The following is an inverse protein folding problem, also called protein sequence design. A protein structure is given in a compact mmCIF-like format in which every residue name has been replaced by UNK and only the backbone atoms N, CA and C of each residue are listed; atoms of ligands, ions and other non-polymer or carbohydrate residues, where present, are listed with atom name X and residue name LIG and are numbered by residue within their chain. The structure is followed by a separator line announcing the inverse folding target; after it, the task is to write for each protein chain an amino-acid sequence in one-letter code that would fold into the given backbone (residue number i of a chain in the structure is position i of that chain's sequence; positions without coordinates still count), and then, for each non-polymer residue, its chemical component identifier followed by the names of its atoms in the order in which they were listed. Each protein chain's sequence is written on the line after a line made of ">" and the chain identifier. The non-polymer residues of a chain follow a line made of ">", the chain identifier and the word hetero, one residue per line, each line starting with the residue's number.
data_IF_071709505300
#
_entry.id   IF_071709505300
#
_cell.length_a   1.000
_cell.length_b   1.000
_cell.length_c   1.000
_cell.angle_alpha   90.00
_cell.angle_beta   90.00
_cell.angle_gamma   90.00
#
_symmetry.space_group_name_H-M   'P 1'
#
loop_
_entity.id
_entity.type
_entity.pdbx_description
1 polymer ?
#
# COMPACT_ATOMS: atom_id res chain seq x y z
N UNK A 1 19.05 28.55 -34.77
CA UNK A 1 17.95 29.28 -34.40
C UNK A 1 16.84 28.58 -34.99
N UNK A 2 15.87 27.99 -34.19
CA UNK A 2 15.59 27.84 -32.74
C UNK A 2 14.59 26.96 -32.66
N UNK A 3 14.80 26.49 -31.42
CA UNK A 3 13.60 25.88 -30.10
C UNK A 3 12.85 25.24 -30.99
N UNK A 4 12.54 23.38 -30.83
CA UNK A 4 11.49 23.45 -29.93
C UNK A 4 11.87 22.04 -29.03
N UNK A 5 12.43 23.22 -28.02
CA UNK A 5 12.70 21.39 -26.69
C UNK A 5 11.58 20.64 -26.31
N UNK A 6 12.03 19.42 -26.44
CA UNK A 6 11.32 18.29 -25.96
C UNK A 6 11.11 18.59 -24.71
N UNK A 7 9.49 18.39 -24.06
CA UNK A 7 9.33 18.67 -22.59
C UNK A 7 8.80 17.49 -22.05
N UNK A 8 9.96 16.30 -22.16
CA UNK A 8 10.18 15.65 -21.34
C UNK A 8 10.37 16.09 -19.80
N UNK A 9 9.51 15.65 -18.95
CA UNK A 9 9.47 16.29 -17.57
C UNK A 9 8.29 16.10 -16.81
N UNK A 10 6.84 15.87 -17.50
CA UNK A 10 6.05 15.61 -16.64
C UNK A 10 5.39 14.45 -16.18
N UNK A 11 5.07 13.64 -17.37
CA UNK A 11 4.74 12.60 -17.47
C UNK A 11 5.45 11.25 -16.62
N UNK A 12 6.93 11.74 -15.87
CA UNK A 12 7.26 10.01 -15.07
C UNK A 12 7.35 10.52 -13.64
N UNK A 13 6.86 11.82 -13.00
CA UNK A 13 7.14 11.41 -11.89
C UNK A 13 5.45 11.42 -11.27
N UNK A 14 4.03 11.59 -12.06
CA UNK A 14 2.74 10.91 -11.78
C UNK A 14 2.82 9.87 -11.79
N UNK A 15 3.53 8.59 -12.30
CA UNK A 15 3.83 7.27 -12.12
C UNK A 15 4.62 7.03 -11.14
N UNK A 16 5.48 7.39 -10.70
CA UNK A 16 6.78 6.86 -9.63
C UNK A 16 6.08 7.10 -8.64
N UNK A 17 5.53 8.39 -8.44
CA UNK A 17 4.59 8.81 -6.97
C UNK A 17 3.91 7.36 -6.77
N UNK A 18 3.06 7.14 -7.83
CA UNK A 18 1.87 5.82 -7.34
C UNK A 18 2.82 4.32 -7.51
N UNK A 19 3.66 4.30 -8.03
CA UNK A 19 4.66 3.17 -7.68
C UNK A 19 5.13 2.78 -6.32
N UNK A 20 5.49 4.31 -5.78
CA UNK A 20 5.82 4.61 -4.26
C UNK A 20 4.97 3.86 -3.56
N UNK A 21 3.72 4.50 -3.56
CA UNK A 21 2.66 4.19 -3.41
C UNK A 21 2.20 2.72 -3.15
N UNK A 22 2.12 2.22 -4.08
CA UNK A 22 1.87 0.95 -4.06
C UNK A 22 2.91 -0.40 -3.38
N UNK A 23 4.24 0.61 -3.30
CA UNK A 23 5.04 -0.43 -2.32
C UNK A 23 5.02 -0.07 -1.27
N UNK A 24 4.68 1.03 -0.61
CA UNK A 24 4.02 1.53 0.88
C UNK A 24 3.38 0.36 1.36
N UNK A 25 2.21 0.15 0.38
CA UNK A 25 1.00 -0.67 0.62
C UNK A 25 1.07 -2.20 0.57
N UNK A 26 2.28 -2.74 -0.01
CA UNK A 26 2.91 -4.36 0.08
C UNK A 26 3.36 -3.95 1.20
N UNK A 27 3.88 -3.39 1.10
CA UNK A 27 5.22 -2.79 2.59
C UNK A 27 4.34 -3.55 4.21
N UNK A 28 3.00 -2.55 4.33
CA UNK A 28 2.19 -2.54 5.03
C UNK A 28 1.47 -3.89 4.91
N UNK A 29 0.75 -4.21 4.41
CA UNK A 29 0.20 -5.52 4.48
C UNK A 29 1.27 -6.78 4.69
N UNK A 30 2.06 -6.91 4.12
CA UNK A 30 3.04 -8.00 4.62
C UNK A 30 3.78 -7.58 5.76
N UNK A 31 3.64 -6.49 6.79
CA UNK A 31 3.99 -6.42 8.25
C UNK A 31 2.66 -6.97 8.82
N UNK A 32 1.38 -6.69 8.34
CA UNK A 32 0.09 -7.23 8.62
C UNK A 32 0.42 -8.85 8.82
N UNK A 33 0.38 -9.52 7.55
CA UNK A 33 0.81 -10.70 7.83
C UNK A 33 1.57 -11.42 9.19
N UNK A 34 2.60 -10.89 9.49
CA UNK A 34 3.79 -11.23 10.50
C UNK A 34 2.98 -11.52 11.78
N UNK A 35 1.97 -11.08 11.83
CA UNK A 35 0.79 -11.50 12.84
C UNK A 35 0.29 -12.93 12.78
N UNK A 36 0.61 -13.35 12.05
CA UNK A 36 -0.12 -14.75 11.96
C UNK A 36 1.61 -15.65 12.00
N UNK A 37 2.35 -15.18 11.71
CA UNK A 37 3.47 -16.34 11.91
C UNK A 37 3.96 -17.15 13.38
N UNK A 38 4.24 -18.40 13.40
CA UNK A 38 4.28 -19.19 14.35
C UNK A 38 3.03 -19.43 15.25
N UNK A 39 1.67 -19.24 14.33
CA UNK A 39 0.30 -19.29 14.82
C UNK A 39 0.16 -20.64 15.81
N UNK A 40 0.88 -21.77 15.26
CA UNK A 40 0.97 -23.28 15.45
C UNK A 40 1.81 -23.67 16.36
N UNK A 41 2.16 -22.42 17.02
CA UNK A 41 3.35 -22.88 18.23
C UNK A 41 2.29 -22.07 19.07
N UNK A 42 1.13 -21.89 18.98
CA UNK A 42 0.34 -21.33 20.15
C UNK A 42 -0.94 -22.32 20.22
N UNK A 43 -1.90 -22.26 21.25
CA UNK A 43 -2.96 -22.84 21.34
C UNK A 43 -3.64 -22.45 20.59
N UNK A 44 -4.89 -23.63 19.86
CA UNK A 44 -5.88 -23.39 19.07
C UNK A 44 -6.91 -22.08 19.33
N UNK A 45 -6.97 -22.19 21.07
CA UNK A 45 -8.44 -21.03 21.29
C UNK A 45 -7.80 -19.49 21.04
N UNK A 46 -6.59 -19.58 20.77
CA UNK A 46 -6.17 -17.95 20.39
C UNK A 46 -5.65 -17.83 18.99
N UNK A 47 -5.87 -18.43 18.76
CA UNK A 47 -6.27 -18.71 17.16
C UNK A 47 -6.91 -17.49 16.24
N UNK A 48 -8.16 -18.06 16.58
CA UNK A 48 -9.10 -16.75 16.10
C UNK A 48 -9.21 -15.44 16.45
N UNK A 49 -8.94 -15.23 17.81
CA UNK A 49 -8.48 -13.91 18.22
C UNK A 49 -7.49 -13.45 17.73
N UNK A 50 -6.08 -13.98 17.09
CA UNK A 50 -5.23 -13.43 16.43
C UNK A 50 -5.85 -13.45 14.99
N UNK A 51 -6.09 -13.81 14.20
CA UNK A 51 -6.90 -14.38 13.06
C UNK A 51 -8.01 -13.00 13.08
N UNK A 52 -8.75 -12.38 14.11
CA UNK A 52 -9.43 -11.59 14.03
C UNK A 52 -8.65 -9.82 14.11
N UNK A 53 -7.38 -10.15 14.90
CA UNK A 53 -6.45 -8.76 14.69
C UNK A 53 -5.85 -8.43 13.50
N UNK A 54 -5.48 -9.39 12.90
CA UNK A 54 -4.60 -9.66 11.87
C UNK A 54 -5.88 -8.87 10.43
N UNK A 55 -6.95 -9.17 10.75
CA UNK A 55 -7.93 -9.01 9.98
C UNK A 55 -8.29 -7.26 9.39
N UNK A 56 -8.45 -6.95 11.15
CA UNK A 56 -9.03 -5.80 11.29
C UNK A 56 -7.93 -4.63 10.96
N UNK A 57 -6.41 -5.01 11.33
CA UNK A 57 -5.39 -4.44 10.79
C UNK A 57 -5.15 -4.93 9.59
N UNK A 58 -5.26 -5.83 8.54
CA UNK A 58 -5.31 -5.87 7.14
C UNK A 58 -6.56 -4.85 6.50
N UNK A 59 -7.57 -4.82 7.06
CA UNK A 59 -8.92 -3.74 6.90
C UNK A 59 -8.37 -2.62 6.66
N UNK A 60 -7.89 -2.19 7.70
CA UNK A 60 -7.27 -1.02 8.21
C UNK A 60 -6.28 -0.54 6.82
N UNK A 61 -5.24 -1.48 6.29
CA UNK A 61 -4.00 -1.17 5.91
C UNK A 61 -4.69 -0.90 4.44
N UNK A 62 -5.34 -1.94 4.09
CA UNK A 62 -6.04 -1.79 2.85
C UNK A 62 -6.96 -0.66 2.14
N UNK A 63 -7.58 -0.07 3.55
CA UNK A 63 -8.43 1.17 3.08
C UNK A 63 -7.49 2.53 2.87
N UNK A 64 -6.21 2.62 3.69
CA UNK A 64 -5.15 3.36 3.56
C UNK A 64 -4.67 3.22 2.25
N UNK A 65 -4.52 2.22 1.65
CA UNK A 65 -4.02 1.80 0.42
C UNK A 65 -5.01 2.95 -0.99
N UNK A 66 -5.74 2.22 -0.50
CA UNK A 66 -7.36 3.00 -1.80
C UNK A 66 -7.44 4.27 -1.62
N UNK A 67 -7.33 4.95 -0.12
CA UNK A 67 -6.75 6.22 -0.15
C UNK A 67 -5.92 6.52 -0.94
N UNK A 68 -4.83 6.44 -0.48
CA UNK A 68 -3.51 6.54 -1.25
C UNK A 68 -3.41 6.67 -2.62
N UNK A 69 -3.64 6.07 -2.83
CA UNK A 69 -3.75 5.02 -4.31
C UNK A 69 -5.05 6.43 -5.26
N UNK A 70 -5.87 6.35 -4.44
CA UNK A 70 -7.05 7.30 -5.02
C UNK A 70 -6.72 8.85 -5.21
N UNK A 71 -6.10 9.72 -4.18
CA UNK A 71 -5.92 10.59 -3.51
C UNK A 71 -4.45 10.87 -5.16
N UNK A 72 -3.84 10.10 -5.09
CA UNK A 72 -2.49 10.28 -6.39
C UNK A 72 -3.35 10.04 -7.76
N UNK A 73 -4.32 9.68 -7.72
CA UNK A 73 -4.92 9.99 -9.18
C UNK A 73 -5.89 11.11 -9.17
N UNK A 74 -6.22 11.82 -7.98
CA UNK A 74 -6.98 12.77 -7.88
C UNK A 74 -6.20 14.36 -8.01
N UNK A 75 -4.49 14.52 -7.80
CA UNK A 75 -4.32 15.69 -8.07
C UNK A 75 -3.94 16.66 -9.37
N UNK A 76 -5.34 16.22 -10.26
CA UNK A 76 -5.09 17.22 -11.18
C UNK A 76 -6.57 17.72 -11.71
N UNK A 77 -6.61 18.47 -11.49
CA UNK A 77 -7.62 19.44 -12.01
C UNK A 77 -7.49 20.83 -11.50
#
# INVERSE_FOLDING_TARGET
>A
MDSTGYSEGEADGLADASTEGVRAAEADVRQRMRGLDELDELPVSEHVARFEAVHEALTHALNRADELLSGASGSGS
#
